data_IF_516335712993
#
_entry.id   IF_516335712993
#
_cell.length_a   1.000
_cell.length_b   1.000
_cell.length_c   1.000
_cell.angle_alpha   90.00
_cell.angle_beta   90.00
_cell.angle_gamma   90.00
#
_symmetry.space_group_name_H-M   'P 1'
#
loop_
_entity.id
_entity.type
_entity.pdbx_description
1 polymer ?
#
# COMPACT_ATOMS: atom_id res chain seq x y z
N UNK A 1 2.11 -3.49 8.30
CA UNK A 1 1.78 -2.73 6.68
C UNK A 1 2.69 -3.17 5.30
N UNK A 2 4.36 -3.36 5.92
CA UNK A 2 4.95 -3.63 4.92
C UNK A 2 5.21 -5.08 4.25
N UNK A 3 5.11 -6.00 5.04
CA UNK A 3 4.76 -7.27 4.89
C UNK A 3 3.58 -7.49 4.40
N UNK A 4 2.32 -7.26 3.67
CA UNK A 4 1.10 -6.89 3.45
C UNK A 4 1.33 -6.58 2.10
N UNK A 5 2.13 -5.57 1.89
CA UNK A 5 2.11 -5.08 0.30
C UNK A 5 2.84 -6.09 0.13
N UNK A 6 4.34 -6.91 0.27
CA UNK A 6 5.08 -7.89 -0.25
C UNK A 6 3.53 -9.08 -0.64
N UNK A 7 3.08 -9.37 0.49
CA UNK A 7 2.06 -10.82 0.38
C UNK A 7 1.02 -10.29 -1.08
N UNK A 8 0.96 -8.82 -1.68
CA UNK A 8 -0.10 -8.20 -2.06
C UNK A 8 0.80 -8.45 -3.82
N UNK A 9 1.74 -8.04 -3.93
CA UNK A 9 3.32 -7.70 -4.78
C UNK A 9 2.19 -6.49 -5.74
N UNK A 10 1.89 -6.48 -6.89
CA UNK A 10 1.69 -5.50 -8.07
C UNK A 10 0.11 -5.39 -8.19
N UNK A 11 -0.84 -5.89 -7.20
CA UNK A 11 -1.89 -5.48 -6.82
C UNK A 11 -2.31 -4.93 -5.76
N UNK A 12 -1.18 -4.69 -4.92
CA UNK A 12 -1.24 -3.30 -3.66
C UNK A 12 -2.57 -3.72 -3.23
N UNK A 13 -2.18 -1.99 -2.87
CA UNK A 13 -3.76 -1.56 -1.42
C UNK A 13 -3.90 -0.47 -1.88
N UNK A 14 -5.34 0.17 -1.74
CA UNK A 14 -5.61 1.32 -1.36
C UNK A 14 -6.09 1.26 0.01
N UNK A 15 -6.62 2.61 0.51
CA UNK A 15 -7.16 2.76 1.70
C UNK A 15 -8.14 1.90 2.66
N UNK A 16 -9.38 1.24 2.05
CA UNK A 16 -10.26 0.38 2.08
C UNK A 16 -9.34 -1.31 2.61
N UNK A 17 -8.41 -1.41 1.38
CA UNK A 17 -8.26 -2.89 1.80
C UNK A 17 -7.07 -3.09 2.92
N UNK A 18 -6.21 -1.86 2.54
CA UNK A 18 -5.26 -1.10 3.94
C UNK A 18 -6.14 -1.40 5.63
N UNK A 19 -7.05 -0.86 5.81
CA UNK A 19 -7.88 -1.03 6.72
C UNK A 19 -8.64 -2.42 7.15
N UNK A 20 -8.97 -3.22 6.24
CA UNK A 20 -9.14 -5.14 5.76
C UNK A 20 -8.41 -5.83 6.57
N UNK A 21 -7.06 -5.27 5.87
CA UNK A 21 -6.06 -6.67 5.55
C UNK A 21 -5.12 -5.81 6.64
N UNK A 22 -4.87 -4.86 7.19
CA UNK A 22 -3.81 -4.28 7.85
C UNK A 22 -4.47 -3.75 9.36
N UNK A 23 -5.78 -3.48 9.40
CA UNK A 23 -6.34 -2.20 10.30
C UNK A 23 -5.60 -0.84 10.27
N UNK A 24 -5.10 -0.56 9.02
CA UNK A 24 -4.14 0.50 8.55
C UNK A 24 -5.31 1.91 8.30
N UNK A 25 -5.20 2.50 9.23
CA UNK A 25 -6.48 3.84 8.62
C UNK A 25 -5.65 4.92 8.17
N UNK A 26 -4.78 4.99 8.01
CA UNK A 26 -3.87 6.14 8.23
C UNK A 26 -2.63 6.15 6.62
N UNK A 27 -2.92 5.37 5.81
CA UNK A 27 -2.46 4.16 4.69
C UNK A 27 -0.87 5.59 4.48
N UNK A 28 -1.98 6.60 3.43
CA UNK A 28 -1.29 8.04 3.36
C UNK A 28 -0.12 8.44 4.22
N UNK A 29 -0.37 8.40 5.14
CA UNK A 29 0.85 8.87 5.93
C UNK A 29 1.92 7.56 6.56
N UNK A 30 1.70 5.73 6.22
CA UNK A 30 2.25 5.15 6.38
C UNK A 30 3.36 4.92 5.09
N UNK A 31 2.53 5.27 3.83
CA UNK A 31 3.71 5.43 2.91
C UNK A 31 4.48 6.52 2.99
N UNK A 32 4.44 7.49 3.68
CA UNK A 32 5.13 8.55 3.53
C UNK A 32 5.70 8.31 4.59
N UNK A 33 5.93 7.49 5.76
CA UNK A 33 6.57 7.26 6.32
C UNK A 33 7.69 5.87 5.87
N UNK A 34 7.30 5.03 5.02
CA UNK A 34 7.97 4.06 4.24
C UNK A 34 9.21 4.77 3.34
N UNK A 35 8.76 6.31 2.66
CA UNK A 35 9.52 6.97 2.23
C UNK A 35 10.55 7.43 2.42
N UNK A 36 11.05 7.92 3.86
CA UNK A 36 11.33 8.25 4.57
C UNK A 36 12.50 6.95 4.77
N UNK A 37 12.38 5.49 4.50
CA UNK A 37 13.21 4.85 4.72
C UNK A 37 13.68 4.14 3.61
N UNK A 38 13.33 5.06 2.71
CA UNK A 38 14.24 4.73 1.51
C UNK A 38 13.14 3.65 0.48
N UNK A 39 12.01 3.69 0.53
CA UNK A 39 11.28 2.33 0.19
C UNK A 39 9.97 3.50 -0.75
N UNK A 40 10.16 2.91 -2.15
CA UNK A 40 8.90 4.26 -2.83
C UNK A 40 8.12 3.64 -3.41
N UNK A 41 6.71 3.78 -2.92
CA UNK A 41 5.41 3.10 -3.99
C UNK A 41 5.07 3.81 -5.36
N UNK A 42 4.84 3.08 -6.10
CA UNK A 42 4.19 3.22 -7.09
C UNK A 42 2.94 3.41 -6.63
N UNK A 43 2.13 4.87 -7.58
CA UNK A 43 0.46 5.21 -7.39
C UNK A 43 -0.44 4.96 -8.62
N UNK A 44 -1.76 4.67 -8.65
CA UNK A 44 -2.62 5.39 -9.40
C UNK A 44 -4.01 5.60 -8.85
N UNK A 45 -4.52 6.56 -9.46
CA UNK A 45 -5.69 7.20 -8.91
C UNK A 45 -6.98 6.02 -9.26
N UNK A 46 -7.95 5.86 -8.17
CA UNK A 46 -8.98 4.82 -8.90
C UNK A 46 -10.22 5.02 -8.45
N UNK A 47 -11.42 4.64 -8.58
CA UNK A 47 -12.54 4.34 -8.20
C UNK A 47 -12.98 3.71 -7.64
N UNK A 48 -13.34 3.64 -6.32
CA UNK A 48 -13.99 1.87 -5.94
C UNK A 48 -15.61 2.59 -5.30
N UNK A 49 -16.40 1.70 -5.23
CA UNK A 49 -18.04 0.93 -4.61
C UNK A 49 -17.69 1.49 -3.02
N UNK A 50 -18.21 2.89 -2.65
CA UNK A 50 -18.47 3.30 -1.48
C UNK A 50 -20.17 2.89 -0.28
N UNK A 51 -20.68 3.47 0.23
CA UNK A 51 -21.78 2.83 0.97
C UNK A 51 -23.07 3.11 0.39
N UNK A 52 -24.20 2.97 0.10
CA UNK A 52 -25.00 3.46 -0.01
C UNK A 52 -24.99 3.63 -1.38
N UNK A 53 -24.52 3.01 -2.60
CA UNK A 53 -24.10 3.27 -4.03
C UNK A 53 -23.38 4.04 -4.09
N UNK A 54 -22.77 4.60 -3.33
CA UNK A 54 -22.09 6.29 -3.37
C UNK A 54 -20.54 5.73 -4.40
N UNK A 55 -19.95 6.20 -4.62
CA UNK A 55 -18.05 6.36 -5.64
C UNK A 55 -17.42 7.25 -4.71
N UNK A 56 -16.23 6.11 -4.65
CA UNK A 56 -15.25 6.91 -3.67
C UNK A 56 -14.08 6.92 -4.68
N UNK A 57 -13.62 8.44 -4.94
CA UNK A 57 -11.72 8.31 -5.53
C UNK A 57 -10.80 8.19 -4.73
N UNK A 58 -10.05 6.87 -4.28
CA UNK A 58 -8.92 6.35 -3.61
C UNK A 58 -7.98 6.70 -4.73
N UNK A 59 -6.70 6.16 -3.75
CA UNK A 59 -5.30 5.65 -4.55
C UNK A 59 -4.76 4.67 -3.98
N UNK A 60 -4.35 3.75 -5.39
CA UNK A 60 -3.87 2.21 -5.15
C UNK A 60 -2.52 2.45 -5.00
N UNK A 61 -1.51 2.05 -4.23
CA UNK A 61 -0.34 1.83 -3.97
C UNK A 61 0.65 0.53 -4.05
N UNK A 62 1.40 0.21 -4.74
CA UNK A 62 2.38 -0.72 -4.82
C UNK A 62 3.39 -0.74 -5.03
N UNK A 63 4.68 -1.92 -4.34
CA UNK A 63 5.89 -1.52 -4.77
C UNK A 63 6.29 -1.89 -6.11
N UNK A 64 7.56 -1.01 -6.54
CA UNK A 64 8.51 -1.63 -8.02
C UNK A 64 8.89 -2.84 -7.11
N UNK A 65 9.67 -3.52 -8.11
CA UNK A 65 10.64 -5.00 -8.10
C UNK A 65 11.70 -4.76 -7.18
N UNK A 66 12.19 -3.52 -7.62
CA UNK A 66 13.37 -2.90 -6.79
C UNK A 66 12.87 -2.27 -5.21
N UNK A 67 12.13 -1.50 -5.27
CA UNK A 67 11.50 -1.04 -3.59
C UNK A 67 11.02 -2.41 -2.91
N UNK A 68 10.18 -3.66 -3.48
CA UNK A 68 9.77 -4.56 -3.02
C UNK A 68 11.10 -5.32 -2.28
N UNK A 69 12.36 -5.17 -3.40
CA UNK A 69 13.53 -5.75 -2.83
C UNK A 69 14.09 -5.35 -1.32
N UNK A 70 14.00 -3.74 -1.71
CA UNK A 70 14.89 -3.60 -0.10
C UNK A 70 13.40 -3.68 0.70
N UNK A 71 12.41 -3.72 0.47
CA UNK A 71 10.98 -4.18 1.67
C UNK A 71 11.67 -5.31 2.17
N UNK A 72 12.29 -6.25 1.53
CA UNK A 72 12.04 -7.33 2.28
C UNK A 72 13.41 -7.48 3.28
N UNK A 73 14.59 -6.87 2.52
CA UNK A 73 15.91 -6.45 3.07
C UNK A 73 15.69 -5.59 4.53
N UNK A 74 14.95 -5.13 4.69
CA UNK A 74 14.59 -4.45 5.92
C UNK A 74 13.89 -4.99 7.04
N UNK A 75 12.93 -6.53 6.45
CA UNK A 75 12.14 -7.53 7.26
C UNK A 75 13.07 -8.19 7.31
N UNK A 76 14.41 -8.75 6.96
CA UNK A 76 15.60 -10.01 7.50
C UNK A 76 14.72 -10.74 6.67
N UNK A 77 13.83 -10.88 5.76
CA UNK A 77 13.39 -11.92 4.67
C UNK A 77 14.34 -12.24 3.58
N UNK A 78 15.58 -12.10 3.56
CA UNK A 78 16.66 -12.32 2.27
C UNK A 78 16.92 -13.21 2.94
#
# INVERSE_FOLDING_TARGET
MLRVFLERGERGLNCFEAVRLARDYVLRTTISDFRKLGIFFQRKFETVPGFNNSKIECVRYWLSPRDAQTARDLLGDA
#
